data_IF_280606548799
#
_entry.id   IF_280606548799
#
_cell.length_a   1.000
_cell.length_b   1.000
_cell.length_c   1.000
_cell.angle_alpha   90.00
_cell.angle_beta   90.00
_cell.angle_gamma   90.00
#
_symmetry.space_group_name_H-M   'P 1'
#
loop_
_entity.id
_entity.type
_entity.pdbx_description
1 polymer ?
#
# COMPACT_ATOMS: atom_id res chain seq x y z
N UNK A 1 -2.49 22.34 -5.85
CA UNK A 1 -2.60 22.50 -4.46
C UNK A 1 -0.75 23.28 -4.79
N UNK A 2 -0.43 24.71 -4.68
CA UNK A 2 1.12 24.67 -3.70
C UNK A 2 1.75 23.54 -3.09
N UNK A 3 2.79 23.81 -3.52
CA UNK A 3 4.24 22.85 -2.76
C UNK A 3 3.85 23.34 -1.15
N UNK A 4 3.86 24.01 -0.95
CA UNK A 4 3.77 25.18 0.44
C UNK A 4 2.81 24.16 1.29
N UNK A 5 1.58 24.03 0.79
CA UNK A 5 0.51 23.43 1.63
C UNK A 5 0.88 22.20 1.28
N UNK A 6 1.05 21.58 0.22
CA UNK A 6 1.60 19.78 0.62
C UNK A 6 2.60 19.72 1.20
N UNK A 7 3.84 20.41 1.55
CA UNK A 7 5.12 20.27 2.70
C UNK A 7 4.24 20.18 3.74
N UNK A 8 3.43 21.20 4.64
CA UNK A 8 2.71 21.39 5.44
C UNK A 8 1.79 20.20 5.87
N UNK A 9 1.19 19.90 4.83
CA UNK A 9 0.08 18.35 5.07
C UNK A 9 1.15 17.44 5.22
N UNK A 10 2.33 17.00 4.53
CA UNK A 10 2.86 15.75 4.76
C UNK A 10 4.21 15.72 6.23
N UNK A 11 3.68 17.23 6.94
CA UNK A 11 4.63 17.02 8.37
C UNK A 11 3.46 16.40 9.14
N UNK A 12 2.53 16.31 9.17
CA UNK A 12 1.17 15.85 9.95
C UNK A 12 1.47 14.30 9.77
N UNK A 13 1.91 13.55 8.92
CA UNK A 13 2.39 12.24 8.62
C UNK A 13 3.97 12.05 8.90
N UNK A 14 4.42 12.82 9.18
CA UNK A 14 6.29 12.75 9.18
C UNK A 14 6.82 11.80 7.76
N UNK A 15 6.38 12.27 6.94
CA UNK A 15 6.82 12.17 5.31
C UNK A 15 7.07 13.29 4.63
N UNK A 16 7.58 12.84 3.24
CA UNK A 16 8.30 13.66 2.34
C UNK A 16 6.82 13.98 1.26
N UNK A 17 6.69 15.40 1.08
CA UNK A 17 5.01 15.39 0.41
C UNK A 17 5.39 14.88 -1.24
N UNK A 18 6.50 14.08 -1.31
CA UNK A 18 6.65 13.87 -2.84
C UNK A 18 5.87 12.24 -2.51
N UNK A 19 6.77 11.75 -1.41
CA UNK A 19 6.06 10.11 -1.28
C UNK A 19 4.45 10.04 -0.79
N UNK A 20 4.15 11.11 -0.05
CA UNK A 20 2.70 11.63 0.36
C UNK A 20 1.76 11.47 -0.63
N UNK A 21 2.12 12.37 -1.75
CA UNK A 21 1.15 12.75 -3.00
C UNK A 21 1.37 11.50 -3.94
N UNK A 22 2.49 10.60 -3.86
CA UNK A 22 2.22 9.18 -5.52
C UNK A 22 1.93 8.07 -4.13
N UNK A 23 1.79 8.74 -2.99
CA UNK A 23 0.74 7.24 -1.84
C UNK A 23 -0.80 7.76 -1.93
N UNK A 24 -1.46 8.99 -1.92
CA UNK A 24 -2.27 9.52 -2.30
C UNK A 24 -2.87 9.05 -3.84
N UNK A 25 -2.29 9.49 -4.02
CA UNK A 25 -2.99 8.86 -5.92
C UNK A 25 -2.77 7.33 -5.96
N UNK A 26 -1.90 7.02 -5.28
CA UNK A 26 -2.24 5.23 -5.68
C UNK A 26 -3.08 4.73 -4.97
N UNK A 27 -3.54 4.88 -3.37
CA UNK A 27 -4.36 4.48 -2.81
C UNK A 27 -6.00 4.80 -3.57
N UNK A 28 -5.99 5.91 -4.28
CA UNK A 28 -7.27 6.86 -4.73
C UNK A 28 -7.32 5.95 -6.25
N UNK A 29 -6.51 5.51 -6.57
CA UNK A 29 -6.13 4.10 -7.76
C UNK A 29 -7.01 3.01 -7.50
N UNK A 30 -6.14 2.82 -6.38
CA UNK A 30 -6.87 1.01 -5.93
C UNK A 30 -8.27 1.10 -5.69
N UNK A 31 -8.42 2.46 -4.90
CA UNK A 31 -9.94 2.32 -4.56
C UNK A 31 -11.01 2.18 -5.71
N UNK A 32 -10.54 2.82 -6.96
CA UNK A 32 -11.56 3.00 -7.87
C UNK A 32 -11.86 1.66 -8.34
N UNK A 33 -10.52 1.09 -8.48
CA UNK A 33 -10.33 -0.15 -8.93
C UNK A 33 -11.32 -1.61 -8.16
N UNK A 34 -11.41 -1.63 -6.91
CA UNK A 34 -12.45 -1.98 -6.10
C UNK A 34 -13.62 -1.28 -6.67
N UNK A 35 -13.97 -0.31 -6.34
CA UNK A 35 -15.44 0.63 -6.61
C UNK A 35 -15.85 0.09 -7.82
N UNK A 36 -15.13 -0.17 -9.04
CA UNK A 36 -15.48 -0.79 -10.11
C UNK A 36 -15.59 -2.26 -10.11
N UNK A 37 -15.73 -2.98 -9.36
CA UNK A 37 -15.22 -4.16 -9.06
C UNK A 37 -14.00 -5.16 -10.12
N UNK A 38 -12.82 -4.13 -10.21
CA UNK A 38 -11.87 -4.82 -11.18
C UNK A 38 -10.84 -5.90 -9.69
N UNK A 39 -10.01 -6.20 -10.87
CA UNK A 39 -9.49 -7.72 -10.35
C UNK A 39 -8.39 -7.21 -9.25
N UNK A 40 -7.97 -7.57 -8.43
CA UNK A 40 -6.16 -6.87 -7.66
C UNK A 40 -5.67 -7.87 -7.65
N UNK A 41 -5.97 -9.32 -7.95
CA UNK A 41 -5.06 -10.33 -8.13
C UNK A 41 -4.68 -10.31 -9.06
N UNK A 42 -2.96 -10.52 -9.25
CA UNK A 42 -2.05 -10.39 -10.13
C UNK A 42 -2.40 -9.15 -11.03
N UNK A 43 -2.52 -8.35 -10.51
CA UNK A 43 -3.32 -7.00 -11.47
C UNK A 43 -1.40 -5.89 -10.95
N UNK A 44 -1.26 -5.63 -11.98
CA UNK A 44 0.32 -4.33 -12.24
C UNK A 44 -0.36 -3.06 -12.00
N UNK A 45 -0.28 -2.10 -11.20
CA UNK A 45 -0.95 -1.24 -10.74
C UNK A 45 0.20 0.24 -11.66
N UNK A 46 -0.85 0.76 -12.31
CA UNK A 46 -0.17 1.76 -13.44
C UNK A 46 0.11 3.22 -12.59
N UNK A 47 -0.58 3.63 -11.71
CA UNK A 47 -0.32 4.33 -10.83
C UNK A 47 0.40 3.82 -9.48
N UNK A 48 1.56 3.50 -9.44
CA UNK A 48 2.27 2.96 -8.31
C UNK A 48 2.89 4.12 -7.44
N UNK A 49 2.91 3.78 -6.23
CA UNK A 49 3.37 4.67 -4.90
C UNK A 49 5.30 4.82 -5.15
N UNK A 50 5.75 5.99 -4.81
CA UNK A 50 7.19 5.73 -4.65
C UNK A 50 7.39 4.81 -3.21
N UNK A 51 8.62 3.80 -3.25
CA UNK A 51 8.59 3.45 -2.00
C UNK A 51 10.52 3.65 -1.72
N UNK A 52 10.49 3.61 -0.45
CA UNK A 52 11.84 3.56 0.08
C UNK A 52 13.08 2.94 -0.28
N UNK A 53 13.95 3.24 -0.42
CA UNK A 53 15.13 1.88 -0.69
C UNK A 53 15.12 0.88 0.09
N UNK A 54 14.74 0.70 1.52
CA UNK A 54 14.54 -0.19 2.28
C UNK A 54 13.98 -1.39 1.23
N UNK A 55 12.52 -0.96 0.92
CA UNK A 55 11.37 -1.62 0.38
C UNK A 55 12.06 -2.44 -1.03
N UNK A 56 12.80 -1.35 -1.94
CA UNK A 56 13.14 -1.87 -2.92
C UNK A 56 14.49 -3.11 -2.83
N UNK A 57 15.31 -2.89 -2.17
CA UNK A 57 16.14 -3.78 -1.80
C UNK A 57 15.67 -5.00 -1.30
N UNK A 58 14.55 -4.70 -0.48
CA UNK A 58 14.04 -6.14 0.02
C UNK A 58 12.98 -7.13 -1.44
N UNK A 59 13.18 -6.40 -2.62
CA UNK A 59 12.79 -7.17 -3.89
C UNK A 59 11.15 -6.43 -3.70
N UNK A 60 11.15 -5.68 -3.11
CA UNK A 60 9.21 -5.36 -3.66
C UNK A 60 8.88 -4.22 -4.36
N UNK A 61 7.90 -5.24 -5.13
CA UNK A 61 7.92 -4.43 -6.62
C UNK A 61 6.52 -3.08 -6.18
N UNK A 62 7.00 -1.55 -6.79
CA UNK A 62 5.99 -0.44 -6.65
C UNK A 62 4.94 -0.85 -7.25
N UNK A 63 4.30 -1.74 -8.23
CA UNK A 63 3.55 -2.10 -8.98
C UNK A 63 2.80 -3.03 -8.66
N UNK A 64 2.18 -3.64 -7.36
CA UNK A 64 1.87 -4.69 -6.34
C UNK A 64 0.78 -3.72 -5.83
N UNK A 65 -0.17 -4.55 -5.22
CA UNK A 65 -0.80 -4.15 -4.32
C UNK A 65 -0.37 -3.84 -2.76
N UNK A 66 0.50 -5.08 -2.89
CA UNK A 66 1.62 -5.34 -1.34
C UNK A 66 2.19 -3.88 -1.04
N UNK A 67 2.68 -2.86 -2.66
CA UNK A 67 3.08 -1.90 -2.10
C UNK A 67 2.47 -0.66 -1.66
N UNK A 68 1.01 -0.56 -2.29
CA UNK A 68 0.17 -0.03 -1.32
C UNK A 68 -0.39 -0.65 -0.29
N UNK A 69 -0.72 -1.41 0.11
CA UNK A 69 -0.69 -2.25 1.33
C UNK A 69 0.28 -1.38 2.69
N UNK A 70 1.63 -1.30 2.11
CA UNK A 70 2.83 -0.79 2.81
C UNK A 70 2.61 0.82 2.72
N UNK A 71 2.04 1.19 2.11
CA UNK A 71 1.84 2.69 2.27
C UNK A 71 0.34 2.80 2.94
N UNK A 72 -0.67 2.19 3.01
CA UNK A 72 -1.53 2.47 3.49
C UNK A 72 -1.39 1.92 5.31
N UNK A 73 -0.15 1.20 5.91
CA UNK A 73 0.53 0.99 7.02
C UNK A 73 0.95 2.84 7.37
N UNK A 74 1.80 2.92 6.89
CA UNK A 74 2.20 4.24 7.01
C UNK A 74 1.37 5.84 7.53
N UNK A 75 0.66 5.50 6.72
CA UNK A 75 -0.77 6.54 6.36
C UNK A 75 -1.88 5.94 7.64
N UNK A 76 -2.34 5.04 7.76
CA UNK A 76 -2.95 4.71 8.93
C UNK A 76 -2.46 4.71 10.25
N UNK A 77 -3.92 5.83 11.16
CA UNK A 77 -3.70 5.73 12.71
C UNK A 77 -3.56 4.18 12.99
N UNK A 78 -2.99 3.54 14.15
CA UNK A 78 -2.94 2.64 14.94
C UNK A 78 -3.77 1.85 14.73
N UNK A 79 -4.82 2.41 15.35
CA UNK A 79 -6.47 2.04 15.39
C UNK A 79 -7.03 0.97 13.85
N UNK A 80 -7.33 1.98 12.96
CA UNK A 80 -7.79 1.66 11.73
C UNK A 80 -6.93 0.62 10.90
N UNK A 81 -5.22 0.92 11.31
CA UNK A 81 -4.54 -0.09 10.89
C UNK A 81 -4.26 -1.47 11.50
N UNK A 82 -4.64 -1.75 12.75
CA UNK A 82 -4.74 -2.83 13.95
C UNK A 82 -6.03 -3.96 13.09
N UNK A 83 -6.96 -2.86 12.66
CA UNK A 83 -7.98 -3.60 12.32
C UNK A 83 -8.33 -4.00 11.15
N UNK A 84 -7.56 -3.18 10.12
CA UNK A 84 -7.05 -3.73 8.41
C UNK A 84 -6.27 -4.65 8.60
N UNK A 85 -5.06 -4.79 9.57
CA UNK A 85 -4.24 -5.95 9.46
C UNK A 85 -5.14 -7.06 10.18
N UNK A 86 -5.57 -7.02 11.01
CA UNK A 86 -7.00 -8.57 11.24
C UNK A 86 -7.78 -8.89 10.21
N UNK A 87 -8.16 -8.22 9.47
CA UNK A 87 -9.33 -7.90 8.43
C UNK A 87 -8.59 -9.20 7.11
N UNK A 88 -7.30 -8.22 6.68
CA UNK A 88 -6.05 -8.62 6.24
C UNK A 88 -6.12 -10.30 6.19
N UNK A 89 -5.20 -10.77 7.33
CA UNK A 89 -4.76 -12.12 8.50
C UNK A 89 -6.32 -12.88 7.89
N UNK A 90 -7.25 -12.65 8.45
CA UNK A 90 -8.66 -13.25 8.10
C UNK A 90 -8.97 -13.64 7.12
N UNK A 91 -8.26 -12.81 5.68
CA UNK A 91 -8.98 -13.03 4.09
C UNK A 91 -8.16 -14.00 3.93
N UNK A 92 -6.89 -13.77 4.07
CA UNK A 92 -5.62 -15.05 3.89
C UNK A 92 -5.70 -16.33 4.45
N UNK A 93 -6.02 -16.23 5.42
CA UNK A 93 -6.23 -17.58 6.43
C UNK A 93 -7.58 -18.43 5.63
N UNK A 94 -8.47 -17.94 5.02
CA UNK A 94 -9.97 -17.74 4.60
C UNK A 94 -9.85 -18.83 3.40
N UNK A 95 -8.69 -18.16 2.62
CA UNK A 95 -8.77 -18.27 1.12
C UNK A 95 -7.08 -19.05 1.26
N UNK A 96 -6.95 -19.58 1.55
CA UNK A 96 -5.01 -20.60 1.76
C UNK A 96 -4.73 -21.08 0.38
N UNK A 97 -5.75 -21.25 -0.36
CA UNK A 97 -5.21 -21.23 -2.24
C UNK A 97 -4.35 -20.36 -2.61
N UNK A 98 -4.38 -19.29 -2.23
CA UNK A 98 -4.22 -18.09 -2.75
C UNK A 98 -3.09 -17.50 -2.95
N UNK A 99 -2.05 -17.51 -3.97
CA UNK A 99 -0.67 -17.37 -4.27
C UNK A 99 -0.77 -15.55 -4.03
N UNK A 100 -0.08 -15.51 -2.66
CA UNK A 100 0.16 -14.08 -2.18
C UNK A 100 1.26 -13.43 -3.27
N UNK A 101 2.32 -14.06 -4.01
CA UNK A 101 3.13 -13.82 -4.74
C UNK A 101 2.48 -13.35 -5.66
N UNK A 102 1.46 -13.69 -6.15
CA UNK A 102 0.54 -12.90 -7.12
C UNK A 102 -0.01 -11.40 -7.00
N UNK A 103 -0.09 -11.20 -5.72
CA UNK A 103 -0.12 -9.91 -4.96
C UNK A 103 0.92 -9.01 -5.00
N UNK A 104 2.13 -9.26 -4.73
CA UNK A 104 3.29 -8.78 -4.79
C UNK A 104 3.63 -8.91 -3.48
N UNK A 105 3.67 -10.06 -2.48
CA UNK A 105 3.70 -10.46 -1.46
C UNK A 105 5.20 -11.19 -1.49
N UNK A 106 5.85 -10.81 -0.42
CA UNK A 106 7.28 -11.34 -0.58
C UNK A 106 7.55 -12.65 0.81
N UNK A 107 8.69 -13.38 0.71
CA UNK A 107 8.91 -14.28 1.72
C UNK A 107 9.08 -13.25 3.19
N UNK A 108 8.34 -13.44 4.12
CA UNK A 108 8.55 -13.15 5.73
C UNK A 108 7.65 -11.86 5.61
N UNK A 109 6.80 -11.27 4.87
CA UNK A 109 5.62 -9.81 4.29
C UNK A 109 5.14 -10.06 5.42
N UNK A 110 5.27 -10.38 6.71
CA UNK A 110 4.66 -10.10 7.93
C UNK A 110 5.61 -9.54 9.50
N UNK A 111 7.01 -8.95 8.85
CA UNK A 111 7.78 -8.57 9.40
C UNK A 111 7.38 -7.21 8.79
N UNK A 112 7.08 -7.11 7.81
CA UNK A 112 6.66 -5.93 6.91
C UNK A 112 5.56 -4.97 7.33
N UNK A 113 4.57 -5.71 7.98
CA UNK A 113 3.18 -5.62 8.10
C UNK A 113 3.41 -5.09 9.60
#
# INVERSE_FOLDING_TARGET
MENENKKEIAKEFEVDYIYLESWIENLSYVRNICAHYGRLYGAKLTKTPKLYKEYLNQGISNNTIFASIINLKILANQEYYEKFYSDLLEIINKYGSVELKHLGFIEKWESIL
#
